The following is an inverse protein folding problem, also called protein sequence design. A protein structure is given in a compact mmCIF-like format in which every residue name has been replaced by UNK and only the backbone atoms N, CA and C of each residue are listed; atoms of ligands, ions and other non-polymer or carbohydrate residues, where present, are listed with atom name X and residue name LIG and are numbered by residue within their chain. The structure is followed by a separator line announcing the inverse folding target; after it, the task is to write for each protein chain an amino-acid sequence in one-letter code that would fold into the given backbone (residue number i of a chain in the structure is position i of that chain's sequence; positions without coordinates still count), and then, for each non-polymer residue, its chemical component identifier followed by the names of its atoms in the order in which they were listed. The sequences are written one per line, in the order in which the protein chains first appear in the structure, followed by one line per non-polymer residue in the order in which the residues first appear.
data_IF_595031702860
#
_entry.id   IF_595031702860
#
_cell.length_a   1.000
_cell.length_b   1.000
_cell.length_c   1.000
_cell.angle_alpha   90.00
_cell.angle_beta   90.00
_cell.angle_gamma   90.00
#
_symmetry.space_group_name_H-M   'P 1'
#
loop_
_entity.id
_entity.type
_entity.pdbx_description
1 polymer ?
#
# COMPACT_ATOMS: atom_id res chain seq x y z
N UNK A 1 -12.07 1.74 10.20
CA UNK A 1 -11.11 2.68 9.54
C UNK A 1 -12.05 4.40 9.49
N UNK A 2 -11.94 5.36 10.02
CA UNK A 2 -12.39 6.43 10.18
C UNK A 2 -11.50 7.62 9.84
N UNK A 3 -12.00 8.21 8.69
CA UNK A 3 -11.23 9.54 8.29
C UNK A 3 -11.60 10.90 9.55
N UNK A 4 -12.30 10.53 10.42
CA UNK A 4 -11.66 11.81 11.44
C UNK A 4 -10.73 11.47 12.37
N UNK A 5 -10.30 10.21 12.27
CA UNK A 5 -8.71 10.44 13.05
C UNK A 5 -7.78 10.80 12.42
N UNK A 6 -7.88 11.52 10.95
CA UNK A 6 -6.70 12.75 10.53
C UNK A 6 -7.06 13.95 11.10
N UNK A 7 -8.09 14.18 11.60
CA UNK A 7 -8.40 15.75 12.36
C UNK A 7 -7.14 16.21 13.18
N UNK A 8 -6.16 14.80 13.83
CA UNK A 8 -5.37 14.93 14.49
C UNK A 8 -4.25 15.83 13.54
N UNK A 9 -3.98 16.19 12.71
CA UNK A 9 -2.88 16.32 11.50
C UNK A 9 -3.31 17.54 10.94
N UNK A 10 -2.91 18.75 11.41
CA UNK A 10 -3.66 20.14 11.06
C UNK A 10 -2.86 20.14 9.45
N UNK A 11 -0.83 19.82 9.23
CA UNK A 11 -0.55 20.55 8.66
C UNK A 11 -0.21 18.62 7.79
N UNK A 12 -0.57 18.85 6.58
CA UNK A 12 -0.77 17.89 5.59
C UNK A 12 0.47 17.54 5.19
N UNK A 13 1.75 18.37 5.19
CA UNK A 13 2.91 18.33 4.88
C UNK A 13 3.66 17.46 5.66
N UNK A 14 3.96 17.64 6.94
CA UNK A 14 4.56 16.64 7.75
C UNK A 14 3.64 15.56 7.90
N UNK A 15 1.98 15.13 7.98
CA UNK A 15 1.73 13.85 7.93
C UNK A 15 1.87 13.06 6.96
N UNK A 16 1.92 13.86 5.91
CA UNK A 16 2.53 12.45 4.79
C UNK A 16 3.91 12.45 4.93
N UNK A 17 4.97 13.06 5.36
CA UNK A 17 6.55 12.86 5.55
C UNK A 17 6.98 11.85 6.65
N UNK A 18 5.69 11.65 7.77
CA UNK A 18 6.18 11.21 8.90
C UNK A 18 5.52 9.96 8.42
N UNK A 19 4.38 9.55 7.75
CA UNK A 19 3.82 8.19 7.69
C UNK A 19 4.52 7.61 6.40
N UNK A 20 5.57 8.39 5.37
CA UNK A 20 6.14 7.63 4.78
C UNK A 20 6.92 7.33 5.29
N UNK A 21 7.59 7.74 5.66
CA UNK A 21 8.73 7.62 6.34
C UNK A 21 8.83 6.18 7.29
N UNK A 22 8.03 6.02 8.25
CA UNK A 22 7.35 5.11 9.12
C UNK A 22 7.28 4.00 8.52
N UNK A 23 6.35 3.91 7.04
CA UNK A 23 6.64 2.71 6.05
C UNK A 23 8.24 2.25 5.54
N UNK A 24 8.85 3.59 5.00
CA UNK A 24 10.16 2.65 4.69
C UNK A 24 10.86 2.35 5.93
N UNK A 25 10.93 2.62 7.08
CA UNK A 25 11.43 2.12 8.20
C UNK A 25 10.66 0.69 8.51
N UNK A 26 9.71 0.63 9.12
CA UNK A 26 9.00 -0.61 9.20
C UNK A 26 9.29 -1.79 7.91
N UNK A 27 9.48 -1.34 6.35
CA UNK A 27 9.95 -2.41 5.59
C UNK A 27 10.90 -2.40 5.77
N UNK A 28 11.91 -2.17 6.51
CA UNK A 28 13.45 -2.29 6.19
C UNK A 28 13.64 -3.16 7.39
N UNK A 29 12.90 -3.08 8.41
CA UNK A 29 12.91 -3.74 9.75
C UNK A 29 11.96 -5.15 9.43
N UNK A 30 11.07 -5.47 9.12
CA UNK A 30 10.18 -6.09 9.18
C UNK A 30 10.16 -6.82 8.20
N UNK A 31 10.21 -6.38 6.56
CA UNK A 31 9.96 -7.22 5.82
C UNK A 31 8.45 -7.15 5.34
N UNK A 32 7.79 -7.67 4.43
CA UNK A 32 6.18 -8.27 3.71
C UNK A 32 5.74 -6.66 3.59
N UNK A 33 6.31 -5.94 2.18
CA UNK A 33 5.38 -4.91 1.90
C UNK A 33 4.19 -4.89 1.71
N UNK A 34 2.94 -5.38 1.47
CA UNK A 34 1.90 -5.87 1.85
C UNK A 34 1.47 -5.66 3.29
N UNK A 35 2.08 -6.19 3.59
CA UNK A 35 1.88 -6.16 5.27
C UNK A 35 2.20 -5.03 5.98
N UNK A 36 2.96 -4.75 5.38
CA UNK A 36 3.52 -2.92 5.86
C UNK A 36 3.08 -2.51 5.50
N UNK A 37 2.43 -1.90 4.42
CA UNK A 37 1.04 -0.71 4.01
C UNK A 37 0.05 -1.09 4.81
N UNK A 38 -0.41 -1.99 5.06
CA UNK A 38 -1.40 -2.60 5.88
C UNK A 38 -1.83 -1.60 7.18
N UNK A 39 -0.32 -2.35 7.88
CA UNK A 39 0.31 -2.12 8.94
C UNK A 39 0.56 -0.59 9.70
N UNK A 40 0.79 -0.04 8.52
CA UNK A 40 1.10 1.33 8.48
C UNK A 40 -0.44 2.05 8.37
N UNK A 41 -1.23 1.82 7.66
CA UNK A 41 -2.15 2.27 8.29
C UNK A 41 -2.91 1.69 9.29
N UNK A 42 -3.34 0.68 9.65
CA UNK A 42 -3.99 0.23 10.99
C UNK A 42 -3.27 1.35 12.20
N UNK A 43 -2.01 1.71 12.27
CA UNK A 43 -1.02 2.48 13.31
C UNK A 43 -2.16 4.07 12.97
N UNK A 44 -2.13 4.35 11.95
CA UNK A 44 -1.87 5.60 11.10
C UNK A 44 -3.97 5.89 11.96
N UNK A 45 -5.00 4.71 11.55
CA UNK A 45 -6.27 4.94 11.96
C UNK A 45 -6.22 4.45 13.73
N UNK A 46 -5.18 4.13 14.14
CA UNK A 46 -5.30 3.30 15.86
C UNK A 46 -6.75 2.27 15.53
N UNK A 47 -6.22 1.62 14.87
CA UNK A 47 -6.98 0.11 14.74
C UNK A 47 -6.47 -0.91 14.84
N UNK A 48 -6.78 -1.88 15.85
CA UNK A 48 -6.30 -3.58 15.34
C UNK A 48 -7.18 -4.02 14.63
N UNK A 49 -6.48 -5.06 13.17
CA UNK A 49 -7.31 -6.00 12.84
C UNK A 49 -6.18 -6.83 11.56
N UNK A 50 -6.12 -7.75 12.38
CA UNK A 50 -5.37 -9.12 12.54
C UNK A 50 -5.66 -9.47 11.29
N UNK A 51 -6.99 -9.70 11.03
CA UNK A 51 -7.18 -10.38 9.82
C UNK A 51 -7.00 -9.78 8.64
N UNK A 52 -6.76 -8.13 8.14
CA UNK A 52 -6.47 -7.38 7.13
C UNK A 52 -5.45 -7.71 7.19
N UNK A 53 -4.36 -7.79 8.25
CA UNK A 53 -3.20 -8.24 7.97
C UNK A 53 -2.54 -9.24 8.04
N UNK A 54 -3.25 -10.46 8.16
CA UNK A 54 -3.27 -11.61 8.09
C UNK A 54 -3.32 -11.75 6.33
N UNK A 55 -4.58 -11.48 5.73
CA UNK A 55 -4.78 -11.49 4.81
C UNK A 55 -3.93 -10.75 3.55
N UNK A 56 -3.22 -9.47 3.78
CA UNK A 56 -2.46 -8.93 2.75
C UNK A 56 -1.09 -10.36 3.08
N UNK A 57 -0.66 -10.68 3.84
CA UNK A 57 0.77 -11.61 3.95
C UNK A 57 0.92 -12.57 2.86
N UNK A 58 -0.36 -12.75 1.59
CA UNK A 58 -0.74 -13.38 0.31
C UNK A 58 -0.46 -12.40 -0.78
N UNK A 59 0.64 -11.65 -0.68
CA UNK A 59 1.10 -10.15 -1.29
C UNK A 59 2.42 -10.03 -1.31
N UNK A 60 3.18 -10.58 -0.53
CA UNK A 60 4.86 -10.44 -0.83
C UNK A 60 5.27 -10.96 -1.83
N UNK A 61 6.41 -10.52 -2.44
CA UNK A 61 7.10 -10.86 -3.53
C UNK A 61 6.82 -10.87 -5.05
N UNK A 62 5.36 -10.00 -4.91
CA UNK A 62 4.66 -10.17 -5.93
C UNK A 62 3.29 -10.70 -6.10
N UNK A 63 3.11 -11.92 -5.39
CA UNK A 63 1.50 -12.28 -4.65
C UNK A 63 2.61 -13.14 -3.58
N UNK A 64 3.10 -14.52 -3.80
CA UNK A 64 3.61 -15.26 -2.93
C UNK A 64 4.84 -16.16 -3.56
N UNK A 65 5.55 -14.91 -4.09
CA UNK A 65 6.56 -15.26 -4.98
C UNK A 65 6.87 -15.62 -6.18
N UNK A 66 5.53 -15.74 -6.91
CA UNK A 66 5.14 -15.62 -8.48
C UNK A 66 5.87 -14.75 -9.24
N UNK A 67 6.22 -13.27 -8.47
CA UNK A 67 6.49 -12.33 -9.22
C UNK A 67 5.96 -11.04 -10.21
N UNK A 68 4.23 -11.64 -9.93
CA UNK A 68 3.18 -11.12 -10.39
C UNK A 68 3.34 -9.34 -9.82
N UNK A 69 1.99 -9.10 -9.58
CA UNK A 69 1.91 -7.52 -8.73
C UNK A 69 2.03 -7.01 -7.70
N UNK A 70 3.21 -5.57 -7.64
CA UNK A 70 4.28 -5.60 -6.32
C UNK A 70 2.84 -5.80 -5.11
N UNK A 71 3.41 -5.96 -3.77
CA UNK A 71 2.99 -6.49 -2.50
C UNK A 71 2.20 -5.26 -2.06
N UNK A 72 3.33 -4.10 -1.78
CA UNK A 72 2.78 -2.58 -1.79
C UNK A 72 1.88 -2.10 -2.48
N UNK A 73 1.72 -2.21 -3.65
CA UNK A 73 0.78 -2.12 -4.68
C UNK A 73 -0.57 -2.28 -4.38
N UNK A 74 -0.72 -3.86 -4.18
CA UNK A 74 -1.55 -3.90 -3.32
C UNK A 74 -2.56 -4.45 -2.18
N UNK A 75 -1.57 -4.06 -1.33
CA UNK A 75 -1.52 -3.52 0.17
C UNK A 75 -2.56 -2.51 0.23
N UNK A 76 -1.71 -0.73 -0.88
CA UNK A 76 -2.35 0.20 -0.32
C UNK A 76 -3.97 0.12 -1.51
N UNK A 77 -4.24 -1.23 -2.23
CA UNK A 77 -5.53 -1.08 -2.92
C UNK A 77 -6.47 -1.61 -1.96
N UNK A 78 -5.88 -2.51 -0.93
CA UNK A 78 -6.25 -2.97 0.54
C UNK A 78 -6.79 -2.29 1.23
N UNK A 79 -6.37 -1.22 1.51
CA UNK A 79 -6.22 -0.13 2.34
C UNK A 79 -7.53 1.03 1.93
N UNK A 80 -7.29 1.30 0.42
CA UNK A 80 -8.29 1.80 -0.12
C UNK A 80 -9.83 1.64 -0.36
N UNK A 81 -9.74 0.02 -0.28
CA UNK A 81 -11.30 -1.02 -0.55
C UNK A 81 -11.69 -0.66 0.98
N UNK A 82 -11.05 -0.78 2.20
CA UNK A 82 -11.52 -0.64 3.68
C UNK A 82 -12.27 1.40 3.55
N UNK A 83 -12.29 1.84 2.47
CA UNK A 83 -12.90 3.20 2.71
C UNK A 83 -13.87 3.48 1.55
N UNK A 84 -13.57 2.73 0.17
CA UNK A 84 -14.52 2.90 -1.04
C UNK A 84 -15.00 1.70 -1.70
N UNK A 85 -14.21 0.31 -1.23
CA UNK A 85 -15.26 -0.93 -1.20
C UNK A 85 -16.42 -0.55 -1.39
N UNK A 86 -17.27 -1.29 -1.99
CA UNK A 86 -19.03 -1.55 -1.56
C UNK A 86 -18.65 -2.74 -0.15
N UNK A 87 -19.94 -2.58 1.02
CA UNK A 87 -20.08 -3.38 2.10
C UNK A 87 -21.40 -4.28 1.44
N UNK A 88 -21.97 -4.22 1.05
CA UNK A 88 -22.83 -5.14 0.57
C UNK A 88 -22.72 -5.84 -1.39
N UNK A 89 -22.73 -7.19 -1.33
CA UNK A 89 -22.44 -7.70 -2.93
C UNK A 89 -23.79 -7.21 -3.68
N UNK A 90 -24.85 -6.98 -3.21
CA UNK A 90 -26.17 -6.21 -3.64
C UNK A 90 -26.11 -4.93 -4.34
N UNK A 91 -25.51 -4.55 -3.80
CA UNK A 91 -25.01 -2.78 -4.29
C UNK A 91 -24.57 -3.00 -5.90
N UNK A 92 -24.18 -4.63 -6.32
CA UNK A 92 -24.14 -4.87 -7.57
C UNK A 92 -23.12 -3.75 -8.24
N UNK A 93 -23.25 -3.73 -9.60
CA UNK A 93 -21.99 -2.97 -10.51
C UNK A 93 -21.95 -1.65 -9.69
N UNK A 94 -23.13 -0.88 -9.57
CA UNK A 94 -22.14 1.01 -8.77
C UNK A 94 -22.04 0.81 -7.60
N UNK A 95 -21.56 -0.08 -6.97
CA UNK A 95 -21.07 0.14 -5.55
C UNK A 95 -19.66 -0.26 -6.11
N UNK A 96 -19.50 -1.55 -7.04
CA UNK A 96 -17.75 -1.59 -7.43
C UNK A 96 -17.15 -0.76 -8.59
N UNK A 97 -18.26 0.21 -9.22
CA UNK A 97 -17.71 1.02 -10.14
C UNK A 97 -16.75 2.82 -9.05
N UNK A 98 -18.35 2.68 -7.68
CA UNK A 98 -17.68 3.59 -6.89
C UNK A 98 -16.22 3.33 -5.85
N UNK A 99 -16.33 2.40 -5.59
CA UNK A 99 -14.95 1.54 -5.01
C UNK A 99 -13.44 1.62 -6.31
N UNK A 100 -13.83 1.44 -7.86
CA UNK A 100 -12.75 1.08 -8.19
C UNK A 100 -11.91 2.49 -8.48
N UNK A 101 -12.92 3.67 -8.73
CA UNK A 101 -12.63 4.77 -9.21
C UNK A 101 -11.04 5.63 -8.21
N UNK A 102 -11.62 5.47 -6.95
CA UNK A 102 -10.44 6.30 -6.85
C UNK A 102 -8.66 5.27 -6.43
N UNK A 103 -8.94 3.92 -6.49
CA UNK A 103 -8.14 2.97 -6.65
C UNK A 103 -7.55 2.59 -8.11
N UNK A 104 -8.30 3.28 -9.06
CA UNK A 104 -7.42 3.63 -10.20
C UNK A 104 -6.65 4.93 -10.22
N UNK A 105 -6.58 5.82 -9.20
CA UNK A 105 -5.51 6.74 -9.11
C UNK A 105 -4.12 5.73 -8.76
N UNK A 106 -4.18 5.11 -7.62
CA UNK A 106 -3.11 4.60 -7.45
C UNK A 106 -2.30 4.02 -7.66
N UNK A 107 -2.92 3.28 -8.63
CA UNK A 107 -2.45 2.12 -9.70
C UNK A 107 -1.91 2.98 -10.76
N UNK A 108 -2.63 3.91 -11.43
CA UNK A 108 -1.55 5.52 -12.38
C UNK A 108 -0.83 5.97 -11.78
N UNK A 109 -0.17 5.99 -10.77
CA UNK A 109 0.49 6.59 -10.10
C UNK A 109 1.49 5.92 -9.92
N UNK A 110 1.52 4.86 -9.72
CA UNK A 110 2.06 3.27 -9.17
C UNK A 110 3.18 2.98 -10.64
N UNK A 111 2.67 2.77 -11.39
CA UNK A 111 2.64 2.92 -12.81
C UNK A 111 3.58 3.83 -13.28
N UNK A 112 3.70 4.77 -13.61
CA UNK A 112 4.19 6.39 -13.42
C UNK A 112 5.25 6.29 -13.43
N UNK A 113 5.34 6.06 -11.98
CA UNK A 113 6.40 5.99 -10.77
C UNK A 113 7.31 4.79 -11.20
N UNK A 114 7.17 3.78 -11.06
CA UNK A 114 7.63 2.75 -11.08
C UNK A 114 8.07 1.63 -12.31
N UNK A 115 7.24 2.23 -13.08
CA UNK A 115 7.01 1.65 -14.52
C UNK A 115 6.51 0.24 -15.32
N UNK A 116 6.80 -0.32 -14.18
CA UNK A 116 5.57 -1.81 -14.27
C UNK A 116 4.63 -1.82 -13.10
N UNK A 117 3.92 -2.41 -13.24
CA UNK A 117 3.16 -3.22 -11.87
C UNK A 117 3.50 -4.68 -11.24
N UNK A 118 3.89 -5.46 -12.16
CA UNK A 118 4.49 -6.75 -11.24
C UNK A 118 5.89 -6.35 -10.51
N UNK A 119 6.33 -7.25 -9.54
CA UNK A 119 7.09 -7.27 -8.63
C UNK A 119 8.62 -7.94 -9.27
N UNK A 120 8.21 -8.47 -10.70
CA UNK A 120 9.98 -9.29 -11.37
C UNK A 120 10.29 -8.47 -12.18
N UNK A 121 9.05 -7.85 -12.89
CA UNK A 121 9.68 -6.83 -13.45
C UNK A 121 10.50 -4.99 -13.09
N UNK A 122 9.96 -5.12 -11.76
CA UNK A 122 10.46 -3.92 -10.80
C UNK A 122 11.75 -4.66 -10.57
N UNK A 123 11.88 -5.36 -9.65
CA UNK A 123 13.16 -5.95 -9.03
C UNK A 123 13.90 -6.31 -9.88
N UNK A 124 13.71 -6.75 -11.52
CA UNK A 124 14.68 -7.57 -12.22
C UNK A 124 15.23 -9.17 -11.67
N UNK A 125 14.29 -9.48 -10.56
CA UNK A 125 14.65 -10.51 -10.09
C UNK A 125 13.35 -11.90 -10.32
N UNK A 126 14.00 -12.98 -9.95
CA UNK A 126 12.84 -13.96 -9.74
C UNK A 126 13.06 -14.13 -7.99
N UNK A 127 12.25 -13.82 -7.24
CA UNK A 127 12.65 -13.95 -5.45
C UNK A 127 12.39 -15.49 -5.20
N UNK A 128 11.33 -16.55 -5.74
CA UNK A 128 11.73 -17.60 -5.78
C UNK A 128 12.80 -18.29 -5.68
N UNK A 129 13.54 -17.86 -6.65
CA UNK A 129 15.08 -18.77 -6.47
C UNK A 129 16.12 -17.92 -5.72
N UNK A 130 16.58 -19.02 -5.03
CA UNK A 130 17.52 -18.60 -3.67
C UNK A 130 18.61 -17.65 -3.88
N UNK A 131 19.41 -17.77 -4.85
CA UNK A 131 20.69 -17.37 -5.38
C UNK A 131 20.14 -16.13 -6.31
N UNK A 132 19.22 -15.75 -6.97
CA UNK A 132 18.76 -14.37 -7.40
C UNK A 132 18.06 -13.24 -6.20
N UNK A 133 17.25 -14.47 -4.89
CA UNK A 133 16.91 -13.70 -4.12
C UNK A 133 17.78 -13.19 -3.33
N UNK A 134 19.00 -13.34 -3.31
CA UNK A 134 20.13 -13.24 -2.19
C UNK A 134 21.24 -11.68 -3.03
N UNK A 135 20.90 -12.37 -4.40
CA UNK A 135 21.94 -11.44 -5.00
C UNK A 135 21.27 -9.98 -4.71
N UNK A 136 19.85 -10.10 -5.26
CA UNK A 136 18.87 -9.14 -5.10
C UNK A 136 18.73 -8.20 -3.74
N UNK A 137 19.03 -9.22 -2.64
CA UNK A 137 18.82 -8.32 -1.50
C UNK A 137 20.48 -7.50 -1.03
N UNK A 138 21.21 -8.51 -1.61
CA UNK A 138 22.70 -8.01 -0.62
C UNK A 138 22.90 -6.48 -2.32
N UNK A 139 22.80 -6.77 -3.20
CA UNK A 139 22.90 -5.69 -4.11
C UNK A 139 21.74 -4.11 -3.27
N UNK A 140 20.69 -4.48 -2.45
CA UNK A 140 20.54 -3.26 -1.73
C UNK A 140 18.92 -2.79 -2.38
N UNK A 141 18.41 -4.06 -2.49
CA UNK A 141 16.90 -4.50 -3.08
C UNK A 141 15.68 -4.68 -2.00
N UNK A 142 16.57 -4.44 -0.84
CA UNK A 142 15.55 -4.13 0.36
C UNK A 142 15.21 -2.57 0.52
N UNK A 143 15.78 -1.81 0.32
CA UNK A 143 16.04 -0.51 -0.07
C UNK A 143 14.89 0.52 -0.96
N UNK A 144 15.37 -0.68 -2.09
CA UNK A 144 14.38 -0.01 -3.07
C UNK A 144 12.91 -1.18 -2.78
N UNK A 145 12.70 -2.09 -2.60
CA UNK A 145 11.04 -2.21 -1.47
C UNK A 145 10.42 -0.98 -0.64
N UNK A 146 11.18 -0.91 0.51
CA UNK A 146 11.28 0.23 1.44
C UNK A 146 10.50 1.52 0.56
N UNK A 147 11.57 1.85 -0.45
CA UNK A 147 10.99 3.17 -0.74
C UNK A 147 9.44 3.20 -1.82
N UNK A 148 9.44 1.57 -2.35
CA UNK A 148 8.04 1.66 -3.35
C UNK A 148 7.09 1.58 -2.02
N UNK A 149 6.96 0.91 -1.16
CA UNK A 149 6.18 0.60 0.37
C UNK A 149 6.31 2.14 0.52
N UNK A 150 6.85 3.08 1.21
CA UNK A 150 6.86 4.36 1.13
C UNK A 150 6.41 5.28 0.19
N UNK A 151 6.57 5.08 -0.80
CA UNK A 151 5.45 5.90 -2.13
C UNK A 151 4.34 5.24 -2.18
N UNK A 152 3.76 4.71 -1.92
CA UNK A 152 2.37 4.06 -1.88
C UNK A 152 1.34 4.61 -0.79
N UNK A 153 2.20 4.68 0.19
CA UNK A 153 1.72 4.85 1.22
C UNK A 153 1.38 6.46 1.61
N UNK A 154 2.92 7.18 0.95
CA UNK A 154 2.82 8.60 1.08
C UNK A 154 1.18 8.82 -0.36
N UNK A 155 1.61 8.51 -1.44
CA UNK A 155 0.18 8.59 -2.02
C UNK A 155 -1.35 8.18 -1.86
N UNK A 156 -1.44 7.03 -0.98
CA UNK A 156 -2.80 6.89 0.00
C UNK A 156 -3.24 7.59 0.82
N UNK A 157 -1.95 7.90 1.94
CA UNK A 157 -2.36 9.03 2.61
C UNK A 157 -3.27 10.18 2.58
N UNK A 158 -2.35 10.37 1.20
CA UNK A 158 -2.32 11.63 0.15
C UNK A 158 -4.18 12.14 0.07
N UNK A 159 -4.26 10.26 -0.60
CA UNK A 159 -6.00 10.41 -1.17
C UNK A 159 -6.96 10.66 0.21
N UNK A 160 -6.48 9.66 1.13
CA UNK A 160 -7.46 9.98 2.03
C UNK A 160 -7.67 11.17 2.65
N UNK A 161 -6.42 11.69 3.04
CA UNK A 161 -6.76 13.37 3.26
C UNK A 161 -7.33 14.46 2.74
N UNK A 162 -7.02 14.17 1.25
CA UNK A 162 -8.32 15.00 0.45
C UNK A 162 -9.44 14.52 0.71
N UNK A 163 -9.76 13.28 0.86
CA UNK A 163 -11.18 12.96 0.75
C UNK A 163 -11.75 13.30 1.96
N UNK A 164 -11.12 13.18 3.21
CA UNK A 164 -11.34 13.69 5.12
C UNK A 164 -11.23 15.67 4.25
N UNK A 165 -11.02 16.09 4.04
CA UNK A 165 -11.61 17.24 3.19
C UNK A 165 -12.69 17.77 2.63
N UNK A 166 -13.05 16.58 1.43
CA UNK A 166 -14.10 16.61 0.38
C UNK A 166 -15.70 16.43 1.63
N UNK A 167 -15.50 15.44 2.61
CA UNK A 167 -16.37 15.24 3.44
C UNK A 167 -16.37 16.29 4.15
N UNK A 168 -15.64 16.84 4.93
CA UNK A 168 -16.48 18.65 5.78
C UNK A 168 -16.83 19.55 4.92
N UNK A 169 -16.29 19.83 3.82
CA UNK A 169 -17.27 21.00 2.93
C UNK A 169 -18.23 19.80 2.46
#
# INVERSE_FOLDING_TARGET
MELSRLDKYPDKAEFLEVWRKKAFDMEMLNHGCSQVVVQTFLDLFEEENVTLFKAASPFAAGMSLTGNNCGALVGGLMILGCFFGRDDIRSGMEGVVAGIRPCRKLVKFFQGRHQAVNCRDITGADLADPHASEAYFDGGGLEKCANITADVVFYVADLLYEEKQKRKG
#
